data_IF_064735884428
#
_entry.id   IF_064735884428
#
_cell.length_a   1.000
_cell.length_b   1.000
_cell.length_c   1.000
_cell.angle_alpha   90.00
_cell.angle_beta   90.00
_cell.angle_gamma   90.00
#
_symmetry.space_group_name_H-M   'P 1'
#
loop_
_entity.id
_entity.type
_entity.pdbx_description
1 polymer ?
#
# COMPACT_ATOMS: atom_id res chain seq x y z
N UNK A 1 11.48 21.96 -47.32
CA UNK A 1 11.96 21.15 -46.66
C UNK A 1 11.64 21.34 -44.68
N UNK A 2 10.61 21.09 -44.69
CA UNK A 2 10.50 21.37 -43.26
C UNK A 2 11.10 20.23 -42.71
N UNK A 3 12.05 20.61 -41.23
CA UNK A 3 12.09 19.28 -40.39
C UNK A 3 11.01 19.97 -39.31
N UNK A 4 10.39 18.46 -39.43
CA UNK A 4 9.78 18.56 -37.95
C UNK A 4 10.60 17.82 -36.74
N UNK A 5 11.19 18.32 -36.06
CA UNK A 5 11.68 17.93 -34.73
C UNK A 5 10.27 17.27 -33.51
N UNK A 6 10.00 16.15 -33.46
CA UNK A 6 9.30 15.48 -33.14
C UNK A 6 10.07 15.25 -31.52
N UNK A 7 9.79 16.01 -30.60
CA UNK A 7 10.35 15.85 -29.00
C UNK A 7 9.26 15.36 -28.34
N UNK A 8 9.72 14.32 -28.11
CA UNK A 8 9.09 12.41 -27.58
C UNK A 8 9.75 13.36 -25.82
N UNK A 9 7.98 14.15 -25.39
CA UNK A 9 8.38 14.14 -24.00
C UNK A 9 7.44 12.98 -23.21
N UNK A 10 8.99 12.34 -22.93
CA UNK A 10 8.62 10.61 -21.98
C UNK A 10 8.12 11.80 -20.45
N UNK A 11 6.71 12.13 -20.66
CA UNK A 11 6.00 12.11 -19.73
C UNK A 11 6.05 10.87 -18.75
N UNK A 12 7.21 10.29 -17.95
CA UNK A 12 7.14 9.05 -17.12
C UNK A 12 5.87 9.33 -16.65
N UNK A 13 4.42 8.51 -16.30
CA UNK A 13 3.96 8.45 -15.08
C UNK A 13 4.51 8.00 -13.95
N UNK A 14 4.50 8.55 -12.77
CA UNK A 14 4.90 8.00 -11.91
C UNK A 14 4.16 6.72 -11.61
N UNK A 15 3.41 6.02 -12.06
CA UNK A 15 2.54 4.97 -11.65
C UNK A 15 2.74 4.34 -10.33
N UNK A 16 2.27 4.88 -9.32
CA UNK A 16 2.01 4.49 -8.10
C UNK A 16 1.36 3.48 -8.49
N UNK A 17 1.57 2.18 -8.55
CA UNK A 17 0.95 0.78 -9.05
C UNK A 17 0.51 0.37 -7.40
N UNK A 18 0.17 1.34 -7.46
CA UNK A 18 -1.20 0.54 -5.86
C UNK A 18 -2.19 -0.56 -6.55
N UNK A 19 -1.98 -1.70 -6.94
CA UNK A 19 -3.57 -2.15 -7.50
C UNK A 19 -4.64 -1.82 -7.17
N UNK A 20 -5.28 -1.26 -7.81
CA UNK A 20 -6.83 -0.61 -7.72
C UNK A 20 -7.49 -1.93 -8.28
N UNK A 21 -7.72 -2.93 -7.19
CA UNK A 21 -8.29 -4.43 -7.40
C UNK A 21 -9.87 -4.22 -7.71
N UNK A 22 -10.51 -3.36 -8.47
CA UNK A 22 -11.77 -3.57 -9.05
C UNK A 22 -12.13 -2.54 -8.23
N UNK A 23 -12.73 -1.12 -8.45
CA UNK A 23 -13.91 -0.18 -7.98
C UNK A 23 -14.52 -1.36 -6.52
N UNK A 24 -14.79 -1.56 -5.80
CA UNK A 24 -15.21 -1.90 -4.72
C UNK A 24 -15.51 -0.38 -3.64
N UNK A 25 -15.89 0.32 -3.59
CA UNK A 25 -16.37 1.60 -2.50
C UNK A 25 -16.48 1.52 -1.63
N UNK A 26 -15.18 1.39 -0.96
CA UNK A 26 -15.21 1.09 0.54
C UNK A 26 -16.14 1.64 1.50
N UNK A 27 -16.80 1.09 2.31
CA UNK A 27 -17.27 1.45 3.55
C UNK A 27 -17.36 3.22 3.65
N UNK A 28 -18.65 4.07 3.53
CA UNK A 28 -18.15 5.40 4.20
C UNK A 28 -17.40 5.45 5.28
N UNK A 29 -17.67 4.35 6.35
CA UNK A 29 -17.17 4.15 7.42
C UNK A 29 -15.45 3.39 7.51
N UNK A 30 -15.56 2.64 6.66
CA UNK A 30 -14.16 2.09 6.16
C UNK A 30 -13.28 3.27 5.39
N UNK A 31 -13.87 3.90 4.36
CA UNK A 31 -13.16 4.96 4.10
C UNK A 31 -12.78 6.02 5.10
N UNK A 32 -13.78 6.16 6.03
CA UNK A 32 -13.24 7.18 7.49
C UNK A 32 -12.16 6.68 8.06
N UNK A 33 -12.34 5.82 8.34
CA UNK A 33 -11.20 5.31 8.89
C UNK A 33 -9.86 4.76 8.62
N UNK A 34 -9.74 4.33 7.17
CA UNK A 34 -8.85 4.69 6.64
C UNK A 34 -8.70 5.99 6.40
N UNK A 35 -9.30 6.92 6.02
CA UNK A 35 -9.13 8.42 5.87
C UNK A 35 -8.68 8.57 7.04
N UNK A 36 -8.44 8.24 8.22
CA UNK A 36 -8.08 8.82 9.78
C UNK A 36 -7.26 8.15 9.87
N UNK A 37 -6.77 6.99 9.78
CA UNK A 37 -5.63 6.16 9.60
C UNK A 37 -4.50 6.91 8.69
N UNK A 38 -4.76 7.45 7.53
CA UNK A 38 -4.07 7.35 6.06
C UNK A 38 -3.99 9.48 5.93
N UNK A 39 -4.67 10.31 6.77
CA UNK A 39 -5.08 11.60 6.30
C UNK A 39 -4.19 12.24 7.64
N UNK A 40 -3.29 11.46 8.29
CA UNK A 40 -2.24 12.08 9.19
C UNK A 40 -1.20 12.38 8.35
N UNK A 41 -1.45 12.57 7.10
CA UNK A 41 -0.03 13.13 6.58
C UNK A 41 1.03 11.71 6.25
N UNK A 42 1.02 11.22 7.04
CA UNK A 42 2.00 10.56 7.34
C UNK A 42 2.18 9.14 7.06
N UNK A 43 0.84 9.03 6.25
CA UNK A 43 0.64 7.01 5.95
C UNK A 43 1.92 6.78 5.27
N UNK A 44 2.88 7.47 4.07
CA UNK A 44 3.57 6.80 3.29
C UNK A 44 4.73 6.53 4.34
N UNK A 45 5.06 7.64 5.16
CA UNK A 45 5.81 7.80 6.07
C UNK A 45 5.71 6.46 7.09
N UNK A 46 5.02 6.33 7.83
CA UNK A 46 4.46 5.43 8.88
C UNK A 46 4.71 3.89 8.23
N UNK A 47 4.19 3.76 6.67
CA UNK A 47 4.25 2.49 6.25
C UNK A 47 5.86 2.31 5.84
N UNK A 48 6.69 3.90 5.92
CA UNK A 48 8.30 3.33 5.75
C UNK A 48 8.77 3.30 6.76
N UNK A 49 8.25 3.25 8.00
CA UNK A 49 8.42 3.24 9.46
C UNK A 49 8.48 1.97 9.61
N UNK A 50 7.52 1.45 9.03
CA UNK A 50 6.58 -0.15 9.81
C UNK A 50 7.78 -0.82 9.13
N UNK A 51 8.62 -0.53 7.55
CA UNK A 51 9.52 -1.25 6.69
C UNK A 51 10.86 -1.08 7.46
N UNK A 52 11.24 0.19 7.71
CA UNK A 52 12.53 -0.06 8.78
C UNK A 52 12.53 -0.53 10.66
N UNK A 53 11.32 -0.68 10.71
CA UNK A 53 11.13 -1.54 11.93
C UNK A 53 11.19 -2.80 11.77
N UNK A 54 10.97 -3.52 10.52
CA UNK A 54 11.52 -4.84 10.06
C UNK A 54 13.09 -5.04 9.06
N UNK A 55 13.84 -3.74 9.88
CA UNK A 55 15.30 -4.22 8.57
C UNK A 55 15.00 -3.40 7.21
N UNK A 56 14.02 -3.01 6.89
CA UNK A 56 14.04 -3.25 5.41
C UNK A 56 14.08 -1.33 4.97
N UNK A 57 14.08 -0.42 4.31
CA UNK A 57 14.37 0.56 4.07
C UNK A 57 13.41 1.84 3.79
N UNK A 58 12.16 1.43 2.91
CA UNK A 58 10.94 2.06 2.51
C UNK A 58 9.87 1.50 1.94
N UNK A 59 8.63 1.38 2.04
CA UNK A 59 7.72 0.56 1.30
C UNK A 59 7.36 0.92 -0.04
N UNK A 60 7.33 -0.20 -0.71
CA UNK A 60 7.55 -0.40 -2.11
C UNK A 60 5.54 -0.49 -2.48
N UNK A 61 5.17 -1.61 -1.59
CA UNK A 61 3.10 -1.14 -1.99
C UNK A 61 2.64 -1.94 -1.06
N UNK A 62 1.54 -1.72 -0.95
CA UNK A 62 0.42 -1.94 0.36
C UNK A 62 -0.30 -2.91 -0.57
N UNK A 63 -1.50 -3.66 0.33
CA UNK A 63 -3.00 -4.92 0.02
C UNK A 63 -3.33 -4.84 0.89
N UNK A 64 -4.40 -3.82 1.43
CA UNK A 64 -4.89 -4.03 2.58
C UNK A 64 -6.06 -5.42 2.62
N UNK A 65 -6.92 -5.65 1.66
CA UNK A 65 -6.97 -6.98 1.61
C UNK A 65 -6.48 -8.15 1.87
N UNK A 66 -5.55 -8.14 1.65
CA UNK A 66 -4.37 -9.59 2.06
C UNK A 66 -3.81 -9.18 3.01
N UNK A 67 -3.94 -8.05 3.70
CA UNK A 67 -3.29 -7.83 4.90
C UNK A 67 -1.47 -7.99 4.80
N UNK A 68 -1.13 -7.15 3.68
CA UNK A 68 0.04 -7.54 3.43
C UNK A 68 0.87 -6.35 2.76
N UNK A 69 2.06 -5.51 2.93
CA UNK A 69 2.84 -5.12 2.55
C UNK A 69 4.05 -5.36 1.98
N UNK A 70 4.72 -4.70 0.87
CA UNK A 70 6.14 -4.67 0.15
C UNK A 70 6.48 -3.43 0.79
N UNK A 71 8.39 -4.21 1.33
CA UNK A 71 9.35 -3.24 1.39
C UNK A 71 10.39 -3.23 0.74
N UNK A 72 10.99 -2.83 0.42
CA UNK A 72 12.52 -2.60 -0.43
C UNK A 72 13.77 -2.87 0.34
N UNK A 73 14.28 -3.89 0.50
CA UNK A 73 15.50 -4.31 1.76
C UNK A 73 16.62 -4.58 0.26
N UNK A 74 18.10 -4.53 1.13
CA UNK A 74 18.94 -4.60 0.80
C UNK A 74 19.29 -6.09 0.37
N UNK A 75 19.49 -6.02 -0.94
CA UNK A 75 19.95 -8.14 -1.08
C UNK A 75 20.94 -8.17 -2.18
N UNK A 76 22.12 -8.23 -1.39
CA UNK A 76 23.58 -8.02 -1.65
C UNK A 76 23.51 -6.45 -2.16
N UNK A 77 24.40 -6.67 -3.05
CA UNK A 77 24.06 -5.32 -4.01
C UNK A 77 23.35 -4.42 -4.26
N UNK A 78 21.86 -5.03 -4.66
CA UNK A 78 20.87 -4.95 -5.17
C UNK A 78 19.76 -4.65 -3.99
N UNK A 79 18.66 -3.77 -4.62
CA UNK A 79 16.99 -4.17 -3.51
C UNK A 79 16.34 -5.33 -4.43
N UNK A 80 15.42 -5.57 -3.11
CA UNK A 80 14.83 -6.81 -3.61
C UNK A 80 13.36 -6.21 -2.74
N UNK A 81 12.00 -6.43 -3.39
CA UNK A 81 10.83 -6.78 -1.98
C UNK A 81 10.75 -7.57 -1.50
N UNK A 82 10.55 -7.43 0.24
CA UNK A 82 9.96 -8.41 0.97
C UNK A 82 8.62 -8.11 1.40
N UNK A 83 8.16 -8.86 1.64
CA UNK A 83 6.67 -9.17 1.59
C UNK A 83 6.81 -9.52 3.57
N UNK A 84 6.19 -8.18 4.09
CA UNK A 84 5.78 -8.54 5.02
C UNK A 84 4.19 -8.16 5.53
N UNK A 85 3.67 -8.89 6.80
CA UNK A 85 1.99 -9.16 7.55
C UNK A 85 1.74 -7.14 7.73
N UNK A 86 0.27 -7.14 7.53
CA UNK A 86 0.20 -5.63 8.37
C UNK A 86 0.02 -5.62 9.88
N UNK A 87 0.07 -4.67 10.61
CA UNK A 87 -0.19 -4.63 11.89
C UNK A 87 -1.53 -5.19 12.01
N UNK A 88 -1.82 -6.06 13.64
CA UNK A 88 -2.94 -6.17 13.63
C UNK A 88 -4.35 -4.80 13.97
N UNK A 89 -5.53 -5.01 14.02
CA UNK A 89 -6.45 -3.94 13.83
C UNK A 89 -5.84 -2.99 12.99
N UNK A 90 -5.60 -3.17 11.42
CA UNK A 90 -5.39 -2.42 10.39
C UNK A 90 -6.64 -2.51 9.19
N UNK A 91 -7.20 -1.39 9.44
CA UNK A 91 -8.15 -1.65 8.62
C UNK A 91 -8.28 -2.30 6.86
N UNK A 92 -8.72 -3.42 6.84
CA UNK A 92 -8.53 -4.21 5.48
C UNK A 92 -9.99 -4.20 4.52
N UNK A 93 -11.35 -4.39 4.69
CA UNK A 93 -11.95 -4.57 4.17
C UNK A 93 -13.34 -3.50 4.62
N UNK A 94 -14.65 -3.34 3.66
CA UNK A 94 -15.63 -2.28 3.94
C UNK A 94 -16.50 -2.78 4.99
N UNK A 95 -17.11 -3.62 5.65
CA UNK A 95 -17.45 -3.90 6.40
C UNK A 95 -17.17 -4.25 8.27
N UNK A 96 -16.28 -3.14 8.36
CA UNK A 96 -15.68 -2.65 9.38
C UNK A 96 -14.25 -3.99 9.52
N UNK A 97 -13.98 -4.92 8.54
CA UNK A 97 -13.05 -5.87 8.88
C UNK A 97 -11.55 -5.58 8.93
N UNK A 98 -10.76 -5.76 9.70
CA UNK A 98 -9.36 -5.35 10.50
C UNK A 98 -8.45 -7.00 10.10
N UNK A 99 -7.11 -6.57 9.88
CA UNK A 99 -6.03 -7.45 10.01
C UNK A 99 -5.86 -8.46 11.33
N UNK A 100 -6.35 -9.16 11.16
CA UNK A 100 -5.48 -10.04 12.86
C UNK A 100 -5.48 -11.21 11.87
N UNK A 101 -4.20 -11.95 12.53
CA UNK A 101 -3.09 -12.60 12.33
C UNK A 101 -2.95 -12.53 10.63
N UNK A 102 -2.50 -11.18 9.89
CA UNK A 102 -2.25 -11.53 8.51
C UNK A 102 -3.15 -11.87 7.54
N UNK A 103 -4.54 -11.96 8.21
CA UNK A 103 -5.69 -11.77 7.14
C UNK A 103 -6.91 -10.66 7.31
N UNK A 104 -7.59 -10.33 6.60
CA UNK A 104 -8.56 -9.78 6.50
C UNK A 104 -10.25 -10.25 7.87
N UNK A 105 -10.50 -9.95 8.66
CA UNK A 105 -11.59 -10.78 9.39
C UNK A 105 -12.46 -9.73 9.75
N UNK A 106 -13.65 -9.69 8.92
CA UNK A 106 -14.93 -9.38 9.93
C UNK A 106 -15.13 -9.29 11.51
N UNK A 107 -16.02 -7.98 12.07
CA UNK A 107 -16.11 -7.95 13.17
C UNK A 107 -16.48 -9.17 14.17
N UNK A 108 -16.93 -10.02 13.59
CA UNK A 108 -16.91 -11.28 14.19
C UNK A 108 -16.42 -12.60 14.45
N UNK A 109 -14.82 -12.60 13.59
CA UNK A 109 -14.49 -13.56 13.01
C UNK A 109 -14.94 -14.17 12.28
N UNK A 110 -15.26 -13.63 11.27
CA UNK A 110 -15.51 -13.97 10.16
C UNK A 110 -14.93 -13.77 8.50
N UNK A 111 -14.16 -14.91 7.92
CA UNK A 111 -13.02 -14.13 6.81
C UNK A 111 -14.46 -14.04 5.11
#
# INVERSE_FOLDING_TARGET
>A
MYKISLIVLLTSPLIFNVPVSRAQTFSPKTIQTLLLFWSNSNLRSDLDKLCKSRGARNAKSVDFRNCKMECWAKFGKSLASQTHTLPNGTPCGLKNEKCEYGECWGPRGTR
#
